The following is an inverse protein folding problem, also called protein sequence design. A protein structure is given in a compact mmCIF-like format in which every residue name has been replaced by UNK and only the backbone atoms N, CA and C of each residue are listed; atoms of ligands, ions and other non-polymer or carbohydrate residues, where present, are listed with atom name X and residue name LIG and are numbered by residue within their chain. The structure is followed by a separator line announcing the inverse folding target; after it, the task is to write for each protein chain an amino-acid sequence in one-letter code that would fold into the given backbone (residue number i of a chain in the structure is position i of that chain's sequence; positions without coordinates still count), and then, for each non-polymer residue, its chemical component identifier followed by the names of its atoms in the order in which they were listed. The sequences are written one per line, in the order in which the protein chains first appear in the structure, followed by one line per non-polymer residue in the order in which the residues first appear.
data_IF_964056464052
#
_entry.id   IF_964056464052
#
_cell.length_a   1.000
_cell.length_b   1.000
_cell.length_c   1.000
_cell.angle_alpha   90.00
_cell.angle_beta   90.00
_cell.angle_gamma   90.00
#
_symmetry.space_group_name_H-M   'P 1'
#
loop_
_entity.id
_entity.type
_entity.pdbx_description
1 polymer ?
#
# COMPACT_ATOMS: atom_id res chain seq x y z
N UNK A 1 7.40 1.18 -19.69
CA UNK A 1 7.63 1.61 -17.87
C UNK A 1 6.94 1.35 -17.04
N UNK A 2 8.06 0.82 -15.97
CA UNK A 2 7.70 0.35 -14.77
C UNK A 2 6.94 1.27 -14.00
N UNK A 3 5.11 1.13 -13.13
CA UNK A 3 4.19 2.24 -12.71
C UNK A 3 5.36 2.07 -11.68
N UNK A 4 5.54 3.66 -11.19
CA UNK A 4 5.71 3.56 -9.22
C UNK A 4 5.16 3.03 -8.47
N UNK A 5 5.45 2.75 -7.42
CA UNK A 5 4.73 1.99 -6.25
C UNK A 5 3.71 2.89 -5.80
N UNK A 6 3.69 4.28 -5.41
CA UNK A 6 2.55 5.04 -5.64
C UNK A 6 1.18 4.49 -6.76
N UNK A 7 1.62 4.77 -7.71
CA UNK A 7 0.61 4.25 -8.81
C UNK A 7 0.09 2.96 -8.36
N UNK A 8 0.84 2.33 -8.04
CA UNK A 8 0.02 0.66 -7.40
C UNK A 8 -0.39 0.36 -6.26
N UNK A 9 -0.19 1.38 -5.78
CA UNK A 9 -0.99 1.76 -4.37
C UNK A 9 -2.39 2.62 -4.28
N UNK A 10 -2.20 3.23 -5.22
CA UNK A 10 -3.53 4.33 -5.63
C UNK A 10 -4.54 3.34 -6.50
N UNK A 11 -4.01 3.05 -7.63
CA UNK A 11 -4.93 1.47 -8.37
C UNK A 11 -5.38 0.18 -7.30
N UNK A 12 -4.28 -0.38 -6.41
CA UNK A 12 -5.18 -1.13 -5.76
C UNK A 12 -6.03 -0.40 -4.57
N UNK A 13 -5.91 0.83 -4.07
CA UNK A 13 -7.02 1.03 -2.63
C UNK A 13 -8.13 1.39 -3.46
N UNK A 14 -7.99 1.62 -5.18
CA UNK A 14 -9.29 2.32 -6.06
C UNK A 14 -10.05 0.79 -5.76
N UNK A 15 -9.40 -0.10 -6.42
CA UNK A 15 -10.13 -1.50 -6.34
C UNK A 15 -10.90 -1.77 -5.44
N UNK A 16 -10.29 -1.43 -4.22
CA UNK A 16 -10.60 -1.78 -2.50
C UNK A 16 -11.85 -1.01 -2.15
N UNK A 17 -11.58 0.32 -2.80
CA UNK A 17 -12.97 1.11 -1.97
C UNK A 17 -14.07 0.49 -2.73
N UNK A 18 -14.31 0.20 -4.32
CA UNK A 18 -14.89 -0.11 -4.98
C UNK A 18 -15.50 -1.51 -4.48
N UNK A 19 -14.80 -2.68 -4.15
CA UNK A 19 -15.30 -3.90 -3.93
C UNK A 19 -16.09 -3.83 -2.25
N UNK A 20 -15.61 -3.08 -1.82
CA UNK A 20 -16.19 -2.23 -0.33
C UNK A 20 -17.20 -1.46 -0.66
N UNK A 21 -17.42 -0.50 -1.36
CA UNK A 21 -18.86 -0.02 -1.86
C UNK A 21 -18.49 1.29 -0.84
N UNK A 22 -17.09 1.52 -0.65
CA UNK A 22 -16.76 2.53 -0.41
C UNK A 22 -16.50 4.08 -0.82
N UNK A 23 -17.37 5.03 -0.45
CA UNK A 23 -16.93 6.56 -1.76
C UNK A 23 -15.69 7.12 -1.23
N UNK A 24 -14.73 7.45 -2.72
CA UNK A 24 -13.57 7.67 -2.16
C UNK A 24 -14.39 9.29 -1.95
N UNK A 25 -12.91 9.99 -0.89
CA UNK A 25 -13.24 11.42 -0.17
C UNK A 25 -12.80 12.51 -1.32
N UNK A 26 -12.71 11.99 -2.59
CA UNK A 26 -11.53 12.45 -3.33
C UNK A 26 -10.40 12.33 -4.28
N UNK A 27 -9.77 12.96 -4.65
CA UNK A 27 -8.72 12.44 -5.81
C UNK A 27 -7.54 11.76 -4.53
N UNK A 28 -7.52 10.37 -4.91
CA UNK A 28 -6.72 9.71 -4.14
C UNK A 28 -5.10 9.97 -4.04
N UNK A 29 -4.24 10.38 -3.51
CA UNK A 29 -2.55 10.40 -3.59
C UNK A 29 -2.11 10.39 -2.41
N UNK A 30 -0.91 11.20 -2.20
CA UNK A 30 -0.09 10.73 -0.83
C UNK A 30 -0.76 10.72 0.68
N UNK A 31 -1.16 12.31 0.76
CA UNK A 31 -1.78 12.47 2.01
C UNK A 31 -3.01 11.66 2.35
N UNK A 32 -3.53 10.38 1.16
CA UNK A 32 -4.90 9.97 1.13
C UNK A 32 -4.55 9.14 2.80
N UNK A 33 -5.72 9.26 3.95
CA UNK A 33 -5.36 8.27 5.04
C UNK A 33 -6.11 6.97 4.39
N UNK A 34 -5.08 6.29 4.91
CA UNK A 34 -5.51 4.73 4.69
C UNK A 34 -5.86 4.46 5.80
N UNK A 35 -5.32 4.80 7.12
CA UNK A 35 -6.03 3.64 8.47
C UNK A 35 -5.66 4.51 9.67
N UNK A 36 -6.45 4.20 10.64
CA UNK A 36 -6.89 4.73 11.95
C UNK A 36 -8.11 5.39 11.54
N UNK A 37 -7.92 6.36 13.05
CA UNK A 37 -9.48 7.56 13.48
C UNK A 37 -9.77 7.64 11.97
N UNK A 38 -9.20 8.51 10.90
CA UNK A 38 -9.65 9.14 9.67
C UNK A 38 -9.25 8.25 8.51
N UNK A 39 -9.00 7.24 8.37
CA UNK A 39 -8.02 5.92 7.63
C UNK A 39 -9.95 5.47 7.01
N UNK A 40 -9.51 5.48 5.47
CA UNK A 40 -10.35 4.78 4.80
C UNK A 40 -10.90 3.02 4.88
N UNK A 41 -10.01 2.81 5.36
CA UNK A 41 -9.92 1.31 5.51
C UNK A 41 -9.72 1.21 7.12
N UNK A 42 -10.28 -0.49 7.15
CA UNK A 42 -10.45 -0.69 8.66
C UNK A 42 -9.28 -2.04 8.77
N UNK A 43 -9.23 -2.50 9.38
CA UNK A 43 -7.86 -3.63 9.51
C UNK A 43 -8.26 -4.77 8.75
N UNK A 44 -9.31 -5.05 7.79
CA UNK A 44 -9.70 -5.93 6.92
C UNK A 44 -9.23 -5.79 5.68
N UNK A 45 -10.02 -4.69 5.52
CA UNK A 45 -9.40 -3.78 4.03
C UNK A 45 -7.94 -3.40 4.19
N UNK A 46 -7.43 -3.03 4.94
CA UNK A 46 -5.98 -2.81 4.79
C UNK A 46 -5.21 -4.03 4.76
N UNK A 47 -5.56 -4.89 4.77
CA UNK A 47 -4.52 -6.19 4.71
C UNK A 47 -5.24 -6.73 3.05
N UNK A 48 -6.49 -6.27 3.03
CA UNK A 48 -6.73 -6.60 1.23
C UNK A 48 -6.05 -5.45 0.54
N UNK A 49 -5.93 -4.59 1.14
CA UNK A 49 -4.89 -3.77 0.34
C UNK A 49 -3.55 -4.03 0.16
N UNK A 50 -3.00 -4.51 1.40
CA UNK A 50 -1.54 -4.65 1.42
C UNK A 50 -1.56 -6.05 0.59
N UNK A 51 -2.27 -7.24 0.40
CA UNK A 51 -2.26 -8.28 -0.64
C UNK A 51 -2.12 -7.80 -1.81
N UNK A 52 -2.76 -7.03 -2.09
CA UNK A 52 -3.08 -6.50 -3.69
C UNK A 52 -2.33 -5.42 -4.05
N UNK A 53 -1.26 -5.10 -3.71
CA UNK A 53 -0.04 -3.95 -3.18
C UNK A 53 1.21 -5.18 -3.58
N UNK A 54 1.43 -6.22 -2.65
CA UNK A 54 1.94 -6.91 -3.01
C UNK A 54 2.16 -7.71 -4.27
N UNK A 55 1.19 -8.24 -4.49
CA UNK A 55 0.53 -8.50 -5.79
C UNK A 55 0.99 -7.98 -6.98
N UNK A 56 0.56 -6.72 -7.46
CA UNK A 56 0.55 -5.71 -7.98
C UNK A 56 2.28 -5.04 -8.03
N UNK A 57 3.01 -5.04 -7.25
CA UNK A 57 4.75 -5.09 -7.66
C UNK A 57 5.02 -6.52 -8.08
N UNK A 58 4.82 -7.53 -7.21
CA UNK A 58 5.28 -8.80 -8.34
C UNK A 58 4.89 -8.98 -9.87
N UNK A 59 3.69 -8.62 -9.94
CA UNK A 59 3.21 -8.11 -11.27
C UNK A 59 4.15 -7.10 -12.02
N UNK A 60 4.53 -6.16 -11.80
CA UNK A 60 4.89 -5.14 -12.28
C UNK A 60 6.90 -4.92 -12.17
N UNK A 61 7.52 -5.19 -11.00
CA UNK A 61 8.64 -5.28 -10.65
C UNK A 61 8.72 -6.98 -10.89
N UNK A 62 8.78 -7.83 -11.19
CA UNK A 62 9.12 -9.66 -11.01
C UNK A 62 9.73 -9.56 -9.52
N UNK A 63 9.56 -8.63 -8.37
CA UNK A 63 9.57 -9.21 -7.29
C UNK A 63 8.75 -9.12 -6.03
N UNK A 64 8.64 -10.43 -5.71
CA UNK A 64 7.98 -10.34 -4.31
C UNK A 64 8.29 -9.77 -3.02
N UNK A 65 7.42 -8.64 -2.59
CA UNK A 65 8.16 -8.32 -0.96
C UNK A 65 6.95 -8.41 0.13
N UNK A 66 7.45 -8.59 0.96
CA UNK A 66 6.62 -8.38 2.32
C UNK A 66 6.16 -6.92 3.08
N UNK A 67 5.15 -6.67 2.77
CA UNK A 67 4.24 -5.54 2.84
C UNK A 67 3.82 -5.45 4.48
N UNK A 68 3.47 -7.01 4.46
CA UNK A 68 2.71 -7.13 5.90
C UNK A 68 3.82 -7.45 7.26
N UNK A 69 4.87 -7.22 7.63
CA UNK A 69 5.66 -7.47 8.39
C UNK A 69 5.04 -6.79 9.76
N UNK A 70 4.90 -7.88 10.76
CA UNK A 70 4.55 -7.96 11.98
C UNK A 70 4.94 -6.61 13.11
N UNK A 71 6.29 -5.95 12.56
CA UNK A 71 6.67 -4.95 13.42
C UNK A 71 6.16 -3.56 12.59
N UNK A 72 5.70 -3.73 11.45
CA UNK A 72 5.29 -2.27 10.79
C UNK A 72 3.93 -2.08 11.04
N UNK A 73 2.85 -3.08 11.43
CA UNK A 73 1.51 -2.79 12.04
C UNK A 73 1.62 -2.55 13.37
N UNK A 74 2.74 -2.69 14.55
CA UNK A 74 2.58 -2.25 15.81
C UNK A 74 3.63 -1.14 16.00
N UNK A 75 3.80 -0.41 15.25
CA UNK A 75 4.81 0.65 15.43
C UNK A 75 4.23 1.60 15.43
N UNK A 76 4.59 3.22 16.41
CA UNK A 76 4.03 4.20 16.27
C UNK A 76 4.13 5.46 15.21
N UNK A 77 4.95 4.49 14.11
CA UNK A 77 5.15 5.31 12.66
C UNK A 77 4.99 4.27 11.87
N UNK A 78 3.76 3.77 11.79
CA UNK A 78 2.76 2.63 10.90
C UNK A 78 3.08 3.57 9.52
N UNK A 79 3.73 2.52 8.44
CA UNK A 79 3.64 2.78 6.97
C UNK A 79 2.27 3.02 6.72
N UNK A 80 0.92 2.36 6.85
CA UNK A 80 -0.12 2.23 6.95
C UNK A 80 -1.09 3.36 6.76
N UNK A 81 -0.23 4.87 7.67
CA UNK A 81 -0.77 5.90 7.65
C UNK A 81 -1.45 5.98 5.98
N UNK A 82 -1.12 6.32 5.65
CA UNK A 82 -0.87 7.22 4.01
C UNK A 82 -0.78 6.40 3.21
N UNK A 83 -1.13 7.00 1.91
CA UNK A 83 -0.46 6.17 0.43
C UNK A 83 0.82 6.35 0.16
N UNK A 84 1.71 7.82 0.59
CA UNK A 84 2.79 8.07 0.36
C UNK A 84 3.48 7.57 1.33
N UNK A 85 3.28 7.12 2.74
CA UNK A 85 4.03 6.18 3.44
C UNK A 85 4.06 4.95 3.02
N UNK A 86 2.89 4.35 2.93
CA UNK A 86 3.09 3.07 1.76
C UNK A 86 3.97 3.25 1.13
N UNK A 87 3.85 3.84 0.06
CA UNK A 87 4.94 4.06 -1.29
C UNK A 87 6.18 3.87 -0.91
N UNK A 88 6.64 5.11 0.09
CA UNK A 88 7.95 4.97 0.38
C UNK A 88 8.23 3.70 1.61
N UNK A 89 7.53 2.97 1.82
CA UNK A 89 8.11 1.47 2.68
C UNK A 89 8.08 0.73 1.28
N UNK A 90 6.80 0.59 0.27
CA UNK A 90 7.70 -0.27 -0.20
C UNK A 90 8.44 -0.08 -1.27
N UNK A 91 8.64 1.47 -1.85
CA UNK A 91 10.04 1.89 -2.24
C UNK A 91 11.50 0.98 -1.84
N UNK A 92 11.62 1.54 -0.10
CA UNK A 92 12.69 0.94 0.17
C UNK A 92 13.03 -0.80 0.46
N UNK A 93 11.52 -1.67 0.33
CA UNK A 93 12.02 -3.17 0.48
C UNK A 93 12.31 -3.60 -1.39
N UNK A 94 11.31 -2.93 -2.57
CA UNK A 94 12.20 -2.78 -3.34
C UNK A 94 13.60 -3.02 -3.54
N UNK A 95 14.28 -1.60 -2.94
CA UNK A 95 15.65 -1.60 -3.23
C UNK A 95 16.14 -2.64 -2.00
N UNK A 96 15.77 -2.67 -1.33
CA UNK A 96 16.23 -3.39 -0.45
C UNK A 96 16.22 -4.93 -1.22
N UNK A 97 15.47 -5.62 -1.85
CA UNK A 97 14.95 -6.81 -2.52
C UNK A 97 16.16 -6.58 -4.06
N UNK A 98 16.40 -5.75 -4.79
CA UNK A 98 16.98 -5.58 -5.51
C UNK A 98 18.54 -5.65 -5.49
N UNK A 99 19.07 -5.10 -4.01
CA UNK A 99 20.05 -5.23 -3.86
C UNK A 99 20.90 -6.70 -3.42
N UNK A 100 19.78 -7.73 -3.39
CA UNK A 100 19.92 -8.67 -2.82
C UNK A 100 19.73 -9.83 -4.63
N UNK A 101 19.89 -9.01 -5.43
CA UNK A 101 19.54 -9.94 -6.43
C UNK A 101 21.09 -9.92 -7.75
#
# INVERSE_FOLDING_TARGET
MQKPPMTLIVDALQEVLEHHAIAAPGPLGEGTRLFGRDGLLDSMGLVTLVVAVEQAIEDEYGVSVSLADDRALSQRNSPYRTVGSLAEYAARLLDGAAARG
#
